data_IF_865387530281
#
_entry.id   IF_865387530281
#
_cell.length_a   1.000
_cell.length_b   1.000
_cell.length_c   1.000
_cell.angle_alpha   90.00
_cell.angle_beta   90.00
_cell.angle_gamma   90.00
#
_symmetry.space_group_name_H-M   'P 1'
#
loop_
_entity.id
_entity.type
_entity.pdbx_description
1 polymer ?
#
# COMPACT_ATOMS: atom_id res chain seq x y z
N UNK A 1 -7.40 8.30 2.10
CA UNK A 1 -5.90 8.14 2.59
C UNK A 1 -4.90 8.82 1.31
N UNK A 2 -3.64 8.62 2.12
CA UNK A 2 -2.50 8.63 1.23
C UNK A 2 -1.89 8.19 0.73
N UNK A 3 -1.37 8.48 -0.79
CA UNK A 3 -0.60 7.23 -1.31
C UNK A 3 1.01 8.15 -1.66
N UNK A 4 2.27 7.78 -1.54
CA UNK A 4 3.43 8.43 -2.29
C UNK A 4 3.46 8.66 -3.73
N UNK A 5 4.04 9.22 -4.32
CA UNK A 5 4.29 9.77 -5.40
C UNK A 5 4.35 8.68 -6.72
N UNK A 6 5.89 7.90 -5.98
CA UNK A 6 6.42 6.86 -6.75
C UNK A 6 6.22 5.47 -6.47
N UNK A 7 4.82 5.49 -5.87
CA UNK A 7 4.11 3.87 -5.36
C UNK A 7 3.08 3.68 -6.57
N UNK A 8 2.83 1.69 -6.28
CA UNK A 8 1.88 1.90 -7.57
C UNK A 8 0.85 0.86 -7.34
N UNK A 9 -0.04 1.27 -7.99
CA UNK A 9 -1.45 0.38 -7.42
C UNK A 9 -1.64 -1.13 -8.19
N UNK A 10 -2.69 -2.06 -7.68
CA UNK A 10 -2.47 -2.76 -8.91
C UNK A 10 -3.83 -2.91 -9.81
N UNK A 11 -3.42 -3.26 -10.67
CA UNK A 11 -4.51 -3.28 -11.86
C UNK A 11 -5.65 -4.49 -11.47
N UNK A 12 -7.05 -4.36 -11.88
CA UNK A 12 -7.89 -5.84 -12.50
C UNK A 12 -7.15 -6.96 -13.01
N UNK A 13 -6.45 -6.49 -14.04
CA UNK A 13 -5.47 -7.11 -14.99
C UNK A 13 -4.38 -8.15 -14.33
N UNK A 14 -4.10 -7.95 -13.01
CA UNK A 14 -3.10 -8.36 -12.05
C UNK A 14 -1.91 -7.75 -12.36
N UNK A 15 -2.19 -6.78 -13.48
CA UNK A 15 -0.42 -5.82 -13.01
C UNK A 15 -0.37 -4.95 -12.66
N UNK A 16 0.99 -4.17 -12.31
CA UNK A 16 0.88 -3.03 -11.40
C UNK A 16 0.95 -1.61 -12.18
N UNK A 17 0.86 -0.67 -12.00
CA UNK A 17 0.97 0.89 -12.46
C UNK A 17 1.06 1.55 -11.77
N UNK A 18 1.92 2.45 -12.34
CA UNK A 18 2.53 3.46 -11.32
C UNK A 18 1.11 4.23 -11.13
N UNK A 19 1.23 5.07 -9.74
CA UNK A 19 0.07 5.87 -8.99
C UNK A 19 -0.01 6.69 -10.04
N UNK A 20 0.74 7.86 -10.87
CA UNK A 20 0.55 9.04 -11.52
C UNK A 20 0.21 8.88 -13.38
N UNK A 21 0.43 7.31 -13.07
CA UNK A 21 -0.17 6.97 -14.91
C UNK A 21 -1.96 6.45 -14.69
N UNK A 22 -2.46 6.47 -13.27
CA UNK A 22 -3.94 5.77 -12.96
C UNK A 22 -5.13 6.70 -13.24
N UNK A 23 -5.76 6.29 -14.30
CA UNK A 23 -7.16 6.81 -14.93
C UNK A 23 -8.14 6.39 -13.88
N UNK A 24 -9.36 7.46 -14.37
CA UNK A 24 -10.21 7.55 -13.13
C UNK A 24 -11.14 5.92 -13.70
N UNK A 25 -11.23 5.52 -14.64
CA UNK A 25 -11.73 4.88 -15.83
C UNK A 25 -11.14 3.22 -15.74
N UNK A 26 -10.11 3.13 -14.96
CA UNK A 26 -9.10 1.97 -15.02
C UNK A 26 -9.59 1.28 -13.40
N UNK A 27 -9.92 -0.04 -13.53
CA UNK A 27 -10.13 -1.05 -12.33
C UNK A 27 -9.07 -1.40 -11.45
N UNK A 28 -9.24 -1.17 -10.50
CA UNK A 28 -8.03 -1.43 -9.52
C UNK A 28 -8.38 -2.32 -8.26
N UNK A 29 -7.60 -3.15 -7.67
CA UNK A 29 -7.25 -4.43 -6.93
C UNK A 29 -7.68 -3.23 -5.96
N UNK A 30 -8.86 -3.67 -4.72
CA UNK A 30 -8.61 -3.23 -3.42
C UNK A 30 -8.07 -4.00 -2.38
N UNK A 31 -8.62 -5.13 -2.40
CA UNK A 31 -8.11 -6.00 -1.33
C UNK A 31 -7.77 -7.72 -2.03
N UNK A 32 -7.60 -8.92 -1.10
CA UNK A 32 -7.59 -10.10 -1.35
C UNK A 32 -8.54 -10.97 -2.23
N UNK A 33 -9.66 -10.03 -2.03
CA UNK A 33 -11.11 -10.85 -2.63
C UNK A 33 -10.93 -10.80 -4.31
N UNK A 34 -10.22 -9.27 -4.72
CA UNK A 34 -9.73 -8.98 -6.29
C UNK A 34 -11.14 -7.86 -6.30
N UNK A 35 -11.80 -7.67 -5.23
CA UNK A 35 -13.06 -6.69 -5.58
C UNK A 35 -12.33 -5.18 -6.18
N UNK A 36 -12.81 -4.96 -6.92
CA UNK A 36 -12.82 -3.81 -8.29
C UNK A 36 -13.23 -2.37 -7.79
N UNK A 37 -12.49 -1.16 -7.61
CA UNK A 37 -12.74 -0.11 -7.19
C UNK A 37 -12.29 0.99 -8.51
N UNK A 38 -13.12 2.29 -9.01
CA UNK A 38 -12.66 3.14 -9.68
C UNK A 38 -11.75 3.79 -8.04
N UNK A 39 -10.35 4.82 -8.91
CA UNK A 39 -9.79 6.07 -7.57
C UNK A 39 -9.82 6.93 -8.73
N UNK A 40 -10.00 8.19 -7.64
CA UNK A 40 -9.78 9.54 -8.30
C UNK A 40 -8.85 10.02 -7.13
N UNK A 41 -7.72 10.23 -7.66
CA UNK A 41 -6.56 10.80 -7.50
C UNK A 41 -6.38 12.58 -7.36
N UNK A 42 -6.20 12.73 -6.03
CA UNK A 42 -6.29 14.30 -6.00
C UNK A 42 -4.63 14.68 -5.46
N UNK A 43 -4.17 15.74 -6.06
CA UNK A 43 -2.64 16.38 -5.68
C UNK A 43 -2.83 16.68 -3.90
N UNK A 44 -1.98 16.71 -3.56
CA UNK A 44 -2.00 16.74 -1.75
C UNK A 44 -0.31 17.35 -1.45
N UNK A 45 -0.87 17.82 -0.37
CA UNK A 45 0.60 18.37 0.29
C UNK A 45 0.39 17.91 1.85
N UNK A 46 1.73 17.05 2.28
CA UNK A 46 1.75 16.60 3.74
C UNK A 46 2.58 17.16 4.40
N UNK A 47 1.84 17.38 5.71
CA UNK A 47 3.08 17.77 6.67
C UNK A 47 2.89 16.54 8.20
N UNK A 48 4.18 16.01 8.58
CA UNK A 48 3.86 15.42 9.72
C UNK A 48 5.16 14.38 9.37
N UNK A 49 4.31 12.88 10.31
CA UNK A 49 5.55 11.86 9.88
C UNK A 49 5.70 11.15 8.78
N UNK A 50 6.66 10.96 8.25
CA UNK A 50 6.79 9.69 7.18
C UNK A 50 6.95 8.63 7.51
N UNK A 51 6.49 7.36 7.24
CA UNK A 51 7.49 6.13 7.95
C UNK A 51 8.36 5.68 6.67
N UNK A 52 9.08 4.73 7.18
CA UNK A 52 9.85 4.22 5.95
C UNK A 52 9.68 2.77 6.61
N UNK A 53 9.65 1.61 6.08
CA UNK A 53 9.30 0.35 6.17
C UNK A 53 10.51 -0.39 4.89
N UNK A 54 11.71 -0.86 5.72
CA UNK A 54 12.41 -1.02 5.02
C UNK A 54 12.34 -2.84 5.36
N UNK A 55 12.75 -3.53 3.83
CA UNK A 55 12.32 -5.07 4.15
C UNK A 55 13.63 -5.52 2.86
N UNK A 56 14.14 -6.53 2.97
CA UNK A 56 15.41 -7.43 1.91
C UNK A 56 14.98 -6.57 0.55
N UNK A 57 13.81 -6.51 -0.42
CA UNK A 57 13.94 -6.34 -1.55
C UNK A 57 13.80 -4.61 -2.03
N UNK A 58 13.24 -4.04 -0.96
CA UNK A 58 12.80 -2.62 -1.39
C UNK A 58 12.47 -1.74 -0.26
N UNK A 59 12.13 -0.45 -0.41
CA UNK A 59 11.32 0.58 0.78
C UNK A 59 9.74 0.32 0.65
N UNK A 60 9.33 0.67 2.26
CA UNK A 60 7.75 0.72 1.67
C UNK A 60 7.43 2.54 2.31
N UNK A 61 7.35 3.34 1.39
CA UNK A 61 6.65 5.09 2.06
C UNK A 61 5.48 5.28 2.82
N UNK A 62 4.84 4.80 4.16
CA UNK A 62 3.66 5.04 4.25
C UNK A 62 3.37 6.41 5.13
N UNK A 63 1.97 6.76 5.14
CA UNK A 63 1.59 8.62 6.33
C UNK A 63 0.92 7.45 7.16
N UNK A 64 1.19 8.74 8.32
CA UNK A 64 0.81 8.27 9.59
C UNK A 64 -1.27 7.87 9.56
N UNK A 65 -1.45 6.99 10.11
CA UNK A 65 -2.89 6.45 10.26
C UNK A 65 -3.05 5.67 9.08
N UNK A 66 -2.23 5.06 8.23
CA UNK A 66 -2.01 3.92 7.57
C UNK A 66 -2.25 2.57 8.17
N UNK A 67 -3.20 1.79 8.05
CA UNK A 67 -2.84 0.66 8.42
C UNK A 67 -2.36 -0.48 7.46
N UNK A 68 -1.78 -1.49 7.65
CA UNK A 68 -1.61 -2.87 6.36
C UNK A 68 -1.64 -3.76 7.23
N UNK A 69 -1.51 -4.50 6.08
CA UNK A 69 -2.16 -6.01 6.54
C UNK A 69 -0.61 -6.59 7.30
N UNK A 70 -0.02 -7.47 8.14
CA UNK A 70 1.27 -7.72 8.38
C UNK A 70 0.41 -9.53 8.86
N UNK A 71 1.79 -10.12 9.64
CA UNK A 71 1.45 -11.44 9.88
C UNK A 71 1.12 -11.02 11.56
N UNK A 72 0.57 -10.26 11.80
CA UNK A 72 -0.15 -10.07 13.21
C UNK A 72 -1.53 -9.70 12.90
N UNK A 73 -2.13 -9.21 11.84
CA UNK A 73 -3.31 -8.49 10.85
C UNK A 73 -2.63 -7.34 10.53
N UNK A 74 -4.03 -6.72 10.73
CA UNK A 74 -4.00 -5.36 10.44
C UNK A 74 -3.18 -4.30 11.20
N UNK A 75 -2.14 -3.63 11.46
CA UNK A 75 -1.30 -2.61 12.43
C UNK A 75 -1.47 -1.49 11.83
N UNK A 76 -1.83 -0.28 12.12
CA UNK A 76 -1.36 0.92 12.21
C UNK A 76 0.23 1.43 12.07
N UNK A 77 0.72 2.00 11.10
CA UNK A 77 2.19 1.98 10.89
C UNK A 77 2.73 2.70 11.81
N UNK A 78 2.28 3.06 12.59
CA UNK A 78 2.25 4.09 14.09
C UNK A 78 2.83 2.36 14.93
N UNK A 79 1.54 1.74 14.81
CA UNK A 79 2.26 0.30 16.03
C UNK A 79 3.33 -0.55 15.66
N UNK A 80 3.26 -0.51 14.12
CA UNK A 80 4.41 -1.46 13.56
C UNK A 80 5.56 -0.36 13.80
N UNK A 81 5.88 0.99 13.91
CA UNK A 81 6.42 1.41 14.19
C UNK A 81 7.21 1.41 15.73
N UNK A 82 6.44 1.36 16.71
CA UNK A 82 6.84 0.90 17.83
C UNK A 82 7.09 -0.60 18.41
N UNK A 83 6.68 -1.76 17.65
CA UNK A 83 6.93 -2.57 18.13
C UNK A 83 8.00 -2.77 17.79
N UNK A 84 8.97 -3.72 18.89
CA UNK A 84 10.48 -4.42 18.82
C UNK A 84 10.43 -5.51 18.89
N UNK A 85 8.98 -6.35 17.87
CA UNK A 85 9.42 -7.46 17.40
C UNK A 85 10.11 -7.95 16.12
N UNK A 86 9.80 -9.54 15.72
CA UNK A 86 10.14 -9.68 14.25
C UNK A 86 8.74 -9.50 13.94
N UNK A 87 8.63 -8.89 12.34
CA UNK A 87 6.91 -8.92 12.04
C UNK A 87 7.31 -9.16 10.18
N UNK A 88 6.02 -9.73 9.84
CA UNK A 88 5.95 -9.93 8.41
C UNK A 88 5.12 -8.63 7.98
N UNK A 89 5.34 -8.22 6.45
CA UNK A 89 4.51 -7.68 5.38
C UNK A 89 3.69 -8.78 5.00
N UNK A 90 2.87 -8.84 4.92
CA UNK A 90 1.83 -9.81 4.27
C UNK A 90 1.67 -9.32 2.43
N UNK A 91 1.88 -9.62 1.67
CA UNK A 91 2.04 -8.95 0.09
C UNK A 91 0.92 -9.44 -0.29
N UNK A 92 0.46 -8.87 -1.05
CA UNK A 92 -1.04 -10.01 -2.16
C UNK A 92 0.13 -9.60 -3.29
N UNK A 93 0.14 -10.89 -4.14
CA UNK A 93 0.51 -11.40 -4.92
C UNK A 93 0.16 -11.99 -6.20
N UNK A 94 -0.03 -11.05 -7.54
CA UNK A 94 -1.05 -12.21 -8.13
C UNK A 94 -0.58 -13.30 -9.61
N UNK A 95 -0.91 -13.63 -9.51
CA UNK A 95 -0.62 -14.77 -10.43
C UNK A 95 -1.77 -14.86 -11.73
N UNK A 96 -1.39 -15.15 -13.10
CA UNK A 96 -2.14 -15.13 -14.44
C UNK A 96 -1.56 -16.83 -14.63
N UNK A 97 -3.75 -17.21 -14.68
CA UNK A 97 -3.09 -18.69 -15.12
C UNK A 97 -3.05 -18.92 -16.54
N UNK A 98 -3.04 -19.98 -16.68
CA UNK A 98 -3.01 -20.45 -18.29
C UNK A 98 -4.74 -19.77 -19.27
N UNK A 99 -4.95 -20.06 -18.60
CA UNK A 99 -6.49 -19.80 -18.77
C UNK A 99 -7.08 -17.99 -18.56
N UNK A 100 -6.12 -17.10 -18.15
CA UNK A 100 -6.10 -15.96 -18.24
C UNK A 100 -6.65 -15.35 -16.87
N UNK A 101 -7.04 -16.47 -16.03
CA UNK A 101 -7.74 -16.43 -14.65
C UNK A 101 -7.00 -15.48 -13.56
N UNK A 102 -6.77 -14.44 -13.28
CA UNK A 102 -6.31 -13.68 -12.28
C UNK A 102 -6.23 -14.62 -10.74
N UNK A 103 -5.19 -15.24 -10.25
CA UNK A 103 -5.71 -15.05 -8.41
C UNK A 103 -4.74 -14.51 -7.88
N UNK A 104 -5.26 -14.67 -6.66
CA UNK A 104 -4.03 -13.89 -5.89
C UNK A 104 -3.70 -14.90 -4.52
N UNK A 105 -2.24 -14.46 -3.90
CA UNK A 105 -1.81 -15.14 -2.91
C UNK A 105 -1.32 -14.33 -1.98
N UNK A 106 -0.76 -14.77 -1.05
CA UNK A 106 0.38 -14.09 0.12
C UNK A 106 1.38 -14.43 0.31
N UNK A 107 2.05 -13.83 0.58
CA UNK A 107 3.67 -13.85 0.17
C UNK A 107 4.15 -13.29 1.68
N UNK A 108 5.27 -13.90 2.48
CA UNK A 108 4.90 -12.73 3.48
C UNK A 108 6.87 -12.25 3.47
N UNK A 109 7.21 -10.92 4.38
CA UNK A 109 8.18 -10.15 3.82
C UNK A 109 9.01 -9.76 4.86
N UNK A 110 9.60 -9.86 5.35
CA UNK A 110 10.60 -9.76 6.67
C UNK A 110 10.48 -7.83 6.76
N UNK A 111 10.25 -7.50 7.64
CA UNK A 111 10.44 -5.98 8.44
C UNK A 111 12.12 -6.03 8.74
N UNK A 112 12.93 -5.15 8.41
CA UNK A 112 14.51 -5.20 9.16
C UNK A 112 14.29 -3.98 9.54
N UNK A 113 13.82 -3.04 9.42
CA UNK A 113 13.79 -1.38 10.15
C UNK A 113 12.74 -0.55 9.78
N UNK A 114 12.08 -0.41 10.92
CA UNK A 114 11.16 1.28 10.59
C UNK A 114 11.66 2.51 11.33
N UNK A 115 11.71 3.57 10.02
CA UNK A 115 12.34 4.89 10.05
C UNK A 115 10.94 5.46 10.11
N UNK A 116 10.67 7.12 11.10
CA UNK A 116 10.02 8.28 10.28
C UNK A 116 11.33 9.31 10.58
N UNK A 117 10.90 10.00 9.41
CA UNK A 117 10.81 11.37 9.44
C UNK A 117 9.63 13.13 9.56
N UNK A 118 10.41 13.74 9.93
CA UNK A 118 8.60 15.13 9.90
C UNK A 118 9.27 15.46 8.38
N UNK A 119 8.10 15.64 7.97
CA UNK A 119 8.38 16.25 6.47
C UNK A 119 7.37 17.21 6.37
N UNK A 120 7.64 18.49 5.63
CA UNK A 120 6.86 19.77 5.30
C UNK A 120 6.48 19.74 3.88
N UNK A 121 4.82 20.06 3.96
CA UNK A 121 5.00 20.15 2.39
C UNK A 121 5.08 19.11 1.26
N UNK A 122 4.90 17.95 1.73
CA UNK A 122 5.16 16.53 1.22
C UNK A 122 4.49 16.35 -0.09
N UNK A 123 4.61 16.29 -1.32
CA UNK A 123 3.80 16.14 -2.32
C UNK A 123 3.69 14.65 -2.41
N UNK A 124 2.19 14.13 -2.76
CA UNK A 124 1.85 12.91 -2.29
C UNK A 124 0.50 12.91 -3.28
N UNK A 125 -0.80 11.93 -3.52
CA UNK A 125 -2.04 11.58 -3.87
C UNK A 125 -2.86 11.47 -2.85
N UNK A 126 -3.82 12.21 -2.38
CA UNK A 126 -5.17 11.63 -1.47
C UNK A 126 -6.31 10.98 -2.22
N UNK A 127 -6.73 9.74 -2.14
CA UNK A 127 -8.14 9.26 -2.49
C UNK A 127 -9.19 9.07 -1.28
N UNK A 128 -9.94 9.05 -2.08
CA UNK A 128 -11.24 8.65 -0.98
C UNK A 128 -11.30 7.62 -0.60
N UNK A 129 -10.66 6.82 -1.33
CA UNK A 129 -11.19 5.19 -0.88
C UNK A 129 -10.45 5.14 0.42
N UNK A 130 -10.53 3.84 1.24
CA UNK A 130 -10.40 3.62 2.41
C UNK A 130 -9.22 2.37 2.89
N UNK A 131 -9.48 1.56 1.33
CA UNK A 131 -8.98 0.67 1.33
C UNK A 131 -8.44 0.65 0.02
N UNK A 132 -7.06 -0.23 -0.16
CA UNK A 132 -6.05 -0.51 -1.60
C UNK A 132 -5.26 -0.57 -1.55
N UNK A 133 -4.70 -1.77 -2.45
CA UNK A 133 -3.84 -2.40 -2.77
C UNK A 133 -2.42 -1.58 -3.51
N UNK A 134 -1.49 -0.78 -2.56
CA UNK A 134 0.00 0.19 -2.71
C UNK A 134 0.96 -0.85 -2.43
N UNK A 135 1.58 -0.78 -3.54
CA UNK A 135 2.80 -1.36 -3.26
C UNK A 135 2.91 -2.97 -3.33
N UNK A 136 1.82 -3.94 -3.61
CA UNK A 136 1.19 -5.32 -2.84
C UNK A 136 1.08 -4.98 -1.54
N UNK A 137 1.01 -3.91 -0.70
CA UNK A 137 1.10 -4.22 0.62
C UNK A 137 -0.90 -3.88 0.68
N UNK A 138 -2.07 -4.51 1.31
CA UNK A 138 -3.54 -4.03 1.51
C UNK A 138 -3.29 -2.97 2.77
N UNK A 139 -3.63 -1.85 2.32
CA UNK A 139 -3.72 -0.33 3.17
C UNK A 139 -5.20 -0.21 3.63
N UNK A 140 -5.06 0.32 4.42
CA UNK A 140 -6.49 0.48 5.05
C UNK A 140 -6.20 1.90 5.81
N UNK A 141 -7.12 2.68 5.54
CA UNK A 141 -7.36 4.19 6.30
C UNK A 141 -8.73 3.76 7.52
N UNK A 142 -8.13 3.95 8.55
CA UNK A 142 -9.26 4.06 9.39
C UNK A 142 -9.10 5.92 10.15
N UNK A 143 -9.15 6.43 9.72
CA UNK A 143 -9.22 7.53 10.13
C UNK A 143 -10.96 8.01 9.63
#
# INVERSE_FOLDING_TARGET
MLIDKDSKLLRANGKEIAVKDVKENMFLIQNELANNVHVKLNDFTYTGYLYTITTANREYKLFSGTHVLTSQGYLSIEKIYSLNTKLDLMLLVTRNTDYGIMSTYFASNRIFAVEREVVEDYECYKVSNVQLVVDSLICVDNS
#
